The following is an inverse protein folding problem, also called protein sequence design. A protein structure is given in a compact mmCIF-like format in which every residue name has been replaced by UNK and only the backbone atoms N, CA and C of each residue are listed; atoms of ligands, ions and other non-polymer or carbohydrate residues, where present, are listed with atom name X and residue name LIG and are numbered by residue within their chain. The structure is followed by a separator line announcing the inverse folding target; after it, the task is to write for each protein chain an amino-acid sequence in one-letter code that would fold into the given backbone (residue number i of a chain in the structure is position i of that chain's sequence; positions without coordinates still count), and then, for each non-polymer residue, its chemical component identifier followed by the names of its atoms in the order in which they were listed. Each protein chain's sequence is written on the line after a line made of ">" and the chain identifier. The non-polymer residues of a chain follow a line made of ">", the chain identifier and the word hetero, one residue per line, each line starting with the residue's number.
data_IF_599791071824
#
_entry.id   IF_599791071824
#
_cell.length_a   1.000
_cell.length_b   1.000
_cell.length_c   1.000
_cell.angle_alpha   90.00
_cell.angle_beta   90.00
_cell.angle_gamma   90.00
#
_symmetry.space_group_name_H-M   'P 1'
#
loop_
_entity.id
_entity.type
_entity.pdbx_description
1 polymer ?
#
# COMPACT_ATOMS: atom_id res chain seq x y z
N UNK A 1 14.71 -1.43 -20.80
CA UNK A 1 14.84 -1.68 -20.02
C UNK A 1 14.38 -0.80 -18.35
N UNK A 2 14.48 0.07 -18.70
CA UNK A 2 14.24 1.43 -17.40
C UNK A 2 13.12 1.11 -16.42
N UNK A 3 12.01 0.80 -17.59
CA UNK A 3 10.73 0.03 -16.46
C UNK A 3 10.96 -1.46 -15.84
N UNK A 4 11.87 -2.35 -16.08
CA UNK A 4 11.81 -3.56 -15.24
C UNK A 4 12.71 -3.21 -14.47
N UNK A 5 13.88 -2.08 -14.46
CA UNK A 5 14.81 -1.87 -13.00
C UNK A 5 13.54 -0.82 -12.40
N UNK A 6 12.47 -0.06 -12.32
CA UNK A 6 11.75 0.45 -11.88
C UNK A 6 10.53 -0.80 -11.07
N UNK A 7 10.41 -1.67 -11.75
CA UNK A 7 9.51 -2.75 -11.35
C UNK A 7 10.20 -3.33 -10.06
N UNK A 8 11.43 -3.75 -10.58
CA UNK A 8 12.11 -4.96 -9.64
C UNK A 8 12.36 -3.88 -8.07
N UNK A 9 13.23 -2.83 -8.70
CA UNK A 9 13.73 -1.93 -7.61
C UNK A 9 12.19 -1.70 -6.07
N UNK A 10 11.40 -1.47 -7.04
CA UNK A 10 9.95 -1.22 -6.42
C UNK A 10 9.07 -2.09 -5.76
N UNK A 11 9.68 -3.52 -5.92
CA UNK A 11 9.10 -4.51 -5.70
C UNK A 11 9.78 -4.97 -4.30
N UNK A 12 11.46 -5.21 -4.95
CA UNK A 12 12.34 -6.03 -3.40
C UNK A 12 12.73 -4.65 -3.07
N UNK A 13 13.33 -3.97 -3.44
CA UNK A 13 14.84 -3.00 -2.90
C UNK A 13 13.91 -1.66 -2.09
N UNK A 14 13.06 -1.39 -2.83
CA UNK A 14 12.47 0.25 -2.10
C UNK A 14 11.23 -0.23 -1.96
N UNK A 15 10.67 -1.60 -1.18
CA UNK A 15 9.36 -1.64 -0.70
C UNK A 15 8.62 -1.09 0.04
N UNK A 16 7.14 -0.60 -0.06
CA UNK A 16 6.97 0.75 0.39
C UNK A 16 6.63 0.34 2.28
N UNK A 17 6.29 -0.91 1.74
CA UNK A 17 6.01 -1.19 3.89
C UNK A 17 7.11 -1.56 4.42
N UNK A 18 8.24 -2.06 3.89
CA UNK A 18 9.69 -2.76 4.79
C UNK A 18 10.68 -1.98 4.66
N UNK A 19 11.20 -1.10 3.74
CA UNK A 19 11.92 0.23 3.37
C UNK A 19 11.48 1.09 3.98
N UNK A 20 10.18 1.74 3.63
CA UNK A 20 9.87 3.31 3.99
C UNK A 20 9.16 3.19 5.01
N UNK A 21 8.47 2.49 5.50
CA UNK A 21 7.56 1.97 6.59
C UNK A 21 6.05 2.79 6.65
N UNK A 22 5.80 2.39 5.11
CA UNK A 22 4.33 3.16 5.08
C UNK A 22 3.12 1.88 4.53
N UNK A 23 2.21 2.54 4.92
CA UNK A 23 1.11 1.26 5.20
C UNK A 23 1.08 0.28 6.51
N UNK A 24 1.58 0.68 7.05
CA UNK A 24 1.84 -0.61 8.15
C UNK A 24 0.58 -0.64 9.34
N UNK A 25 -0.72 0.38 9.34
CA UNK A 25 -1.82 -0.03 9.71
C UNK A 25 -2.54 -0.79 9.11
N UNK A 26 -2.88 -0.84 7.78
CA UNK A 26 -3.31 -2.62 7.06
C UNK A 26 -2.42 -3.63 6.81
N UNK A 27 -1.25 -3.28 7.13
CA UNK A 27 0.04 -4.25 6.90
C UNK A 27 -0.20 -5.25 8.58
N UNK A 28 -0.54 -4.51 9.84
CA UNK A 28 -0.85 -5.01 10.86
C UNK A 28 -1.99 -5.54 11.39
N UNK A 29 -2.89 -4.74 10.39
CA UNK A 29 -4.40 -4.88 10.69
C UNK A 29 -5.03 -6.56 9.86
N UNK A 30 -5.32 -6.83 8.91
CA UNK A 30 -5.38 -7.02 7.89
C UNK A 30 -4.41 -8.89 7.90
N UNK A 31 -3.67 -8.51 8.44
CA UNK A 31 -2.74 -9.50 7.97
C UNK A 31 -2.67 -10.94 9.04
N UNK A 32 -3.75 -11.40 9.59
CA UNK A 32 -4.47 -12.21 10.74
C UNK A 32 -4.68 -13.26 9.76
N UNK A 33 -5.19 -13.42 8.84
CA UNK A 33 -5.81 -14.46 7.66
C UNK A 33 -4.97 -13.98 6.39
N UNK A 34 -4.86 -14.98 5.38
CA UNK A 34 -4.32 -15.06 4.58
C UNK A 34 -5.24 -14.86 3.28
N UNK A 35 -6.32 -15.10 3.41
CA UNK A 35 -7.54 -15.01 2.64
C UNK A 35 -7.62 -13.31 2.71
N UNK A 36 -8.04 -12.55 3.66
CA UNK A 36 -8.43 -10.98 3.79
C UNK A 36 -7.06 -10.29 3.30
N UNK A 37 -5.63 -10.83 3.58
CA UNK A 37 -4.48 -10.41 2.91
C UNK A 37 -4.56 -10.26 1.93
N UNK A 38 -4.91 -11.22 0.80
CA UNK A 38 -5.28 -10.81 -0.78
C UNK A 38 -5.90 -10.11 -0.99
N UNK A 39 -7.00 -10.26 -0.30
CA UNK A 39 -8.46 -9.10 -0.62
C UNK A 39 -7.64 -7.98 -0.96
N UNK A 40 -7.00 -7.98 0.62
CA UNK A 40 -6.74 -6.23 0.56
C UNK A 40 -5.89 -5.81 -0.29
N UNK A 41 -4.66 -6.87 -0.41
CA UNK A 41 -3.59 -6.03 -1.64
C UNK A 41 -3.98 -5.86 -2.70
N UNK A 42 -5.10 -6.94 -3.33
CA UNK A 42 -6.00 -6.55 -4.89
C UNK A 42 -6.69 -5.57 -4.58
N UNK A 43 -7.01 -5.05 -3.65
CA UNK A 43 -8.39 -3.62 -3.21
C UNK A 43 -7.38 -2.36 -3.14
N UNK A 44 -5.89 -2.39 -2.46
CA UNK A 44 -5.07 -1.06 -2.14
C UNK A 44 -4.06 -1.15 -3.73
N UNK A 45 -3.85 -2.21 -5.18
CA UNK A 45 -3.41 -2.63 -6.05
C UNK A 45 -4.35 -1.72 -7.03
N UNK A 46 -6.03 -1.52 -6.59
CA UNK A 46 -7.02 -0.78 -7.68
C UNK A 46 -7.05 0.34 -7.28
N UNK A 47 -7.30 0.45 -5.84
CA UNK A 47 -6.96 1.95 -5.77
C UNK A 47 -6.06 3.22 -5.57
N UNK A 48 -4.76 2.72 -5.62
CA UNK A 48 -3.39 2.82 -5.45
C UNK A 48 -3.44 3.51 -6.63
N UNK A 49 -3.73 2.48 -7.86
CA UNK A 49 -3.48 2.64 -9.04
C UNK A 49 -4.34 3.94 -9.80
N UNK A 50 -5.40 4.13 -9.29
CA UNK A 50 -7.00 5.22 -9.63
C UNK A 50 -6.49 6.45 -8.83
N UNK A 51 -5.93 6.08 -7.83
CA UNK A 51 -5.31 7.55 -7.00
C UNK A 51 -4.14 7.95 -7.70
N UNK A 52 -3.57 7.53 -7.84
CA UNK A 52 -1.72 7.76 -8.52
C UNK A 52 -2.15 8.31 -10.28
N UNK A 53 -3.54 8.12 -10.86
CA UNK A 53 -3.63 8.38 -11.98
C UNK A 53 -4.27 9.99 -11.72
N UNK A 54 -5.52 9.84 -10.97
CA UNK A 54 -6.39 11.18 -10.78
C UNK A 54 -5.41 12.22 -9.86
N UNK A 55 -4.38 11.83 -8.98
CA UNK A 55 -3.46 12.68 -8.44
C UNK A 55 -2.88 13.07 -9.45
N UNK A 56 -2.44 13.01 -10.31
CA UNK A 56 -1.13 13.25 -11.11
C UNK A 56 -2.09 14.22 -12.06
N UNK A 57 -3.49 14.02 -12.60
CA UNK A 57 -3.79 14.76 -13.59
C UNK A 57 -4.24 15.88 -12.62
N UNK A 58 -4.90 16.44 -11.45
CA UNK A 58 -4.97 17.14 -10.65
C UNK A 58 -4.01 18.18 -10.24
N UNK A 59 -2.72 17.19 -10.44
CA UNK A 59 -1.55 18.13 -9.87
C UNK A 59 -1.24 18.60 -11.58
N UNK A 60 -1.14 17.97 -12.29
CA UNK A 60 -1.01 18.84 -13.71
C UNK A 60 -2.09 20.04 -14.75
N UNK A 61 -2.61 19.86 -14.52
CA UNK A 61 -3.76 20.81 -14.86
C UNK A 61 -4.48 21.49 -13.84
N UNK A 62 -4.64 21.58 -12.58
CA UNK A 62 -4.89 22.24 -10.87
C UNK A 62 -4.12 22.92 -10.33
N UNK A 63 -2.93 22.20 -9.97
CA UNK A 63 -2.22 22.58 -8.71
C UNK A 63 -0.75 23.68 -9.56
N UNK A 64 -0.49 23.16 -10.76
CA UNK A 64 0.72 23.83 -11.18
C UNK A 64 0.36 25.05 -12.06
N UNK A 65 -0.62 25.11 -12.68
CA UNK A 65 -1.09 26.36 -13.27
C UNK A 65 -1.87 27.55 -12.01
N UNK A 66 -1.95 26.79 -11.11
CA UNK A 66 -2.51 28.10 -9.78
C UNK A 66 -1.62 28.31 -8.69
N UNK A 67 -0.40 27.59 -9.09
CA UNK A 67 0.87 27.89 -7.83
C UNK A 67 0.40 27.57 -6.67
N UNK A 68 -0.81 26.47 -6.20
CA UNK A 68 -0.96 26.00 -5.20
C UNK A 68 -0.51 25.01 -4.75
N UNK A 69 0.92 24.88 -4.90
CA UNK A 69 2.13 23.47 -4.28
C UNK A 69 2.16 23.59 -3.11
N UNK A 70 2.01 24.10 -1.98
CA UNK A 70 1.54 23.98 -0.52
C UNK A 70 -0.08 23.58 -0.17
N UNK A 71 -0.99 23.11 -1.15
CA UNK A 71 -2.08 22.80 -0.76
C UNK A 71 -2.20 21.15 -1.42
N UNK A 72 -0.96 20.83 -2.01
CA UNK A 72 -0.90 19.80 -2.89
C UNK A 72 -1.39 18.23 -1.50
N UNK A 73 -0.51 18.03 -0.26
CA UNK A 73 -1.07 17.26 0.02
C UNK A 73 -2.90 16.85 0.79
N UNK A 74 -3.04 18.16 0.96
CA UNK A 74 -4.86 18.33 1.39
C UNK A 74 -5.20 17.81 0.29
N UNK A 75 -5.22 18.20 -1.07
CA UNK A 75 -5.96 17.90 -2.18
C UNK A 75 -5.94 16.49 -2.44
N UNK A 76 -4.51 15.91 -2.53
CA UNK A 76 -4.44 14.50 -2.75
C UNK A 76 -5.19 13.50 -1.36
N UNK A 77 -5.71 14.03 -0.35
CA UNK A 77 -6.01 13.24 0.88
C UNK A 77 -7.49 13.70 0.22
N UNK A 78 -7.65 14.45 0.48
CA UNK A 78 -9.61 15.05 -0.54
C UNK A 78 -9.72 14.05 -1.80
N UNK A 79 -9.15 13.53 -2.47
CA UNK A 79 -9.60 13.09 -3.86
C UNK A 79 -9.39 11.90 -3.49
N UNK A 80 -8.14 11.07 -2.48
CA UNK A 80 -7.66 9.71 -2.18
C UNK A 80 -9.24 9.34 -1.47
N UNK A 81 -9.77 10.24 -0.77
CA UNK A 81 -10.76 9.69 0.31
C UNK A 81 -12.37 9.93 -0.56
N UNK A 82 -12.25 10.58 -1.14
CA UNK A 82 -13.68 11.00 -2.76
C UNK A 82 -13.50 9.28 -3.23
N UNK A 83 -12.51 9.01 -3.76
CA UNK A 83 -12.17 7.95 -4.82
C UNK A 83 -12.63 6.29 -3.92
N UNK A 84 -12.23 6.30 -2.55
CA UNK A 84 -12.28 4.92 -2.18
C UNK A 84 -13.71 5.41 -1.52
N UNK A 85 -14.53 6.04 -0.94
CA UNK A 85 -15.51 6.23 -0.77
C UNK A 85 -16.94 5.33 -2.47
N UNK A 86 -16.13 6.12 -3.30
CA UNK A 86 -16.87 5.90 -4.71
C UNK A 86 -16.65 4.14 -4.51
N UNK A 87 -15.65 3.91 -3.98
CA UNK A 87 -15.56 1.91 -4.35
C UNK A 87 -15.79 1.29 -3.26
N UNK A 88 -16.13 1.78 -2.21
CA UNK A 88 -17.21 1.22 -1.63
C UNK A 88 -17.95 1.16 -1.74
N UNK A 89 -19.33 1.98 -2.24
CA UNK A 89 -20.58 2.13 -2.92
C UNK A 89 -20.55 1.07 -3.74
N UNK A 90 -19.42 0.96 -4.64
CA UNK A 90 -19.34 -0.21 -5.60
C UNK A 90 -19.36 -1.05 -5.30
N UNK A 91 -17.96 -1.73 -4.33
CA UNK A 91 -18.44 -3.09 -3.92
C UNK A 91 -19.53 -3.23 -3.20
N UNK A 92 -20.12 -2.57 -2.12
CA UNK A 92 -21.47 -2.92 -1.75
C UNK A 92 -22.56 -3.37 -2.79
N UNK A 93 -22.77 -3.18 -3.90
CA UNK A 93 -23.33 -3.48 -5.14
C UNK A 93 -22.86 -4.39 -5.48
N UNK A 94 -21.73 -4.69 -5.92
CA UNK A 94 -21.02 -5.56 -6.67
C UNK A 94 -21.14 -6.83 -6.01
N UNK A 95 -20.27 -7.04 -4.95
CA UNK A 95 -19.65 -8.45 -4.42
C UNK A 95 -19.83 -7.91 -2.72
N UNK A 96 -21.10 -8.36 -2.15
CA UNK A 96 -21.38 -8.27 -0.68
C UNK A 96 -20.95 -9.70 -0.07
N UNK A 97 -20.29 -10.23 -0.63
CA UNK A 97 -19.39 -11.41 0.20
C UNK A 97 -18.27 -10.73 0.34
N UNK A 98 -17.41 -9.99 -0.88
CA UNK A 98 -15.95 -9.16 -0.10
C UNK A 98 -16.36 -8.22 0.62
N UNK A 99 -17.49 -6.90 0.26
CA UNK A 99 -17.63 -6.33 1.20
C UNK A 99 -17.46 -6.63 2.59
N UNK A 100 -18.36 -7.71 2.99
CA UNK A 100 -18.66 -8.23 4.38
C UNK A 100 -17.06 -8.62 4.93
N UNK A 101 -15.99 -9.37 4.31
CA UNK A 101 -14.87 -9.55 4.61
C UNK A 101 -14.03 -8.22 4.73
N UNK A 102 -13.97 -7.38 3.65
CA UNK A 102 -13.38 -6.40 3.84
C UNK A 102 -14.17 -5.13 4.37
N UNK A 103 -15.30 -5.11 5.07
CA UNK A 103 -16.05 -3.59 5.31
C UNK A 103 -15.25 -2.70 6.32
N UNK A 104 -15.01 -3.71 7.34
CA UNK A 104 -14.47 -3.47 8.55
C UNK A 104 -12.82 -2.56 8.54
N UNK A 105 -12.14 -3.18 7.34
CA UNK A 105 -11.15 -2.62 6.65
C UNK A 105 -11.03 -1.76 5.66
N UNK A 106 -12.49 -1.33 5.58
CA UNK A 106 -12.09 -0.17 4.30
C UNK A 106 -11.78 1.36 5.00
N UNK A 107 -11.78 2.17 6.12
CA UNK A 107 -11.79 2.81 6.92
C UNK A 107 -9.90 2.71 6.24
N UNK A 108 -9.61 1.61 6.54
CA UNK A 108 -7.87 1.41 6.60
C UNK A 108 -7.48 1.83 5.27
N UNK A 109 -7.63 1.66 3.81
CA UNK A 109 -7.41 1.97 2.67
C UNK A 109 -7.98 3.57 2.51
N UNK A 110 -8.73 3.59 3.22
CA UNK A 110 -8.82 5.59 3.26
C UNK A 110 -7.82 5.65 3.62
N UNK A 111 -7.48 5.73 4.48
CA UNK A 111 -6.39 6.14 5.65
C UNK A 111 -4.92 5.48 5.22
N UNK A 112 -4.78 5.11 4.35
CA UNK A 112 -3.78 4.26 3.94
C UNK A 112 -2.33 5.56 3.57
N UNK A 113 -1.48 5.65 4.52
CA UNK A 113 -0.65 5.86 4.18
C UNK A 113 0.32 6.05 2.93
N UNK A 114 0.36 4.66 2.85
CA UNK A 114 1.50 4.11 1.27
C UNK A 114 0.76 5.23 0.20
N UNK A 115 -0.71 4.85 -0.14
CA UNK A 115 -1.34 5.37 -1.25
C UNK A 115 -1.03 6.84 -1.18
N UNK A 116 -1.34 7.41 -0.16
CA UNK A 116 -0.48 9.07 -0.23
C UNK A 116 0.99 9.29 -0.47
N UNK A 117 1.56 8.03 -0.31
CA UNK A 117 3.30 8.21 -0.31
C UNK A 117 3.61 7.89 -1.55
N UNK A 118 2.85 7.40 -2.26
CA UNK A 118 3.28 6.74 -3.82
C UNK A 118 3.03 8.31 -4.54
N UNK A 119 1.66 8.64 -4.58
CA UNK A 119 1.11 9.84 -4.86
C UNK A 119 2.24 10.80 -4.99
N UNK A 120 2.94 11.14 -3.62
CA UNK A 120 3.69 12.44 -3.66
C UNK A 120 5.05 11.71 -4.00
N UNK A 121 5.36 10.31 -4.10
CA UNK A 121 6.72 10.38 -4.38
C UNK A 121 7.00 10.03 -6.19
N UNK A 122 5.48 9.61 -6.71
CA UNK A 122 5.63 10.17 -8.13
C UNK A 122 5.85 11.30 -8.96
N UNK A 123 5.49 12.55 -8.06
CA UNK A 123 5.97 14.08 -8.59
C UNK A 123 7.01 14.22 -7.99
N UNK A 124 7.37 14.10 -6.51
CA UNK A 124 9.20 14.52 -6.32
C UNK A 124 9.98 13.53 -7.27
N UNK A 125 9.78 12.16 -8.18
CA UNK A 125 10.29 11.98 -8.93
C UNK A 125 10.42 12.37 -10.52
N UNK A 126 9.39 13.44 -10.47
CA UNK A 126 8.95 14.10 -11.89
C UNK A 126 8.63 12.62 -13.01
N UNK A 127 8.24 11.87 -12.46
CA UNK A 127 7.98 10.89 -13.65
C UNK A 127 6.62 11.26 -14.90
N UNK A 128 6.85 10.62 -15.63
CA UNK A 128 5.87 11.13 -16.68
C UNK A 128 4.44 9.60 -16.89
N UNK A 129 3.52 10.20 -16.59
CA UNK A 129 2.07 9.26 -16.69
C UNK A 129 2.31 7.72 -16.69
N UNK A 130 3.19 7.18 -17.50
CA UNK A 130 3.29 6.11 -18.06
C UNK A 130 4.16 5.33 -17.19
N UNK A 131 5.34 6.26 -16.59
CA UNK A 131 6.16 5.75 -15.66
C UNK A 131 5.60 5.56 -14.24
N UNK A 132 4.92 7.01 -13.64
CA UNK A 132 3.58 6.92 -12.64
C UNK A 132 3.17 5.45 -12.44
N UNK A 133 2.27 5.20 -13.41
CA UNK A 133 1.84 3.85 -13.58
C UNK A 133 2.49 2.99 -13.31
N UNK A 134 3.37 2.51 -14.05
CA UNK A 134 4.25 1.19 -13.59
C UNK A 134 5.18 1.22 -12.30
N UNK A 135 5.26 2.62 -11.55
CA UNK A 135 5.70 2.36 -10.57
C UNK A 135 4.89 2.32 -9.87
N UNK A 136 3.83 2.82 -9.46
CA UNK A 136 2.52 2.70 -8.89
C UNK A 136 2.14 1.33 -8.71
N UNK A 137 2.13 0.67 -9.99
CA UNK A 137 1.51 -0.98 -10.23
C UNK A 137 3.00 -1.86 -9.02
N UNK A 138 3.76 -1.55 -9.44
CA UNK A 138 4.97 -2.63 -8.90
C UNK A 138 5.45 -2.14 -7.59
N UNK A 139 5.14 -0.77 -6.61
CA UNK A 139 4.70 -0.59 -5.03
C UNK A 139 3.94 -1.58 -4.74
N UNK A 140 2.08 -1.06 -5.63
CA UNK A 140 1.05 -1.93 -4.88
C UNK A 140 1.42 -3.64 -4.88
N UNK A 141 2.06 -4.46 -5.97
CA UNK A 141 2.60 -5.84 -6.31
C UNK A 141 3.76 -5.94 -4.93
N UNK A 142 4.36 -5.16 -4.53
CA UNK A 142 5.43 -5.18 -3.92
C UNK A 142 5.00 -4.75 -1.96
N UNK A 143 3.59 -4.05 -2.07
CA UNK A 143 2.77 -4.36 -0.86
C UNK A 143 1.79 -5.37 -0.40
N UNK A 144 1.23 -6.23 -1.84
CA UNK A 144 0.78 -7.11 -1.24
C UNK A 144 1.50 -8.54 -1.27
N UNK A 145 2.54 -8.25 -1.82
CA UNK A 145 3.89 -9.61 -1.30
C UNK A 145 4.03 -9.59 -0.17
N UNK A 146 4.36 -8.34 0.03
CA UNK A 146 5.01 -8.37 1.94
C UNK A 146 3.28 -8.81 2.81
N UNK A 147 2.38 -8.24 2.08
CA UNK A 147 1.76 -8.37 3.27
C UNK A 147 1.28 -9.70 3.43
N UNK A 148 1.21 -10.93 2.06
CA UNK A 148 0.91 -11.77 2.08
C UNK A 148 1.80 -13.08 2.85
N UNK A 149 3.62 -12.63 2.64
CA UNK A 149 4.43 -13.12 3.10
C UNK A 149 4.01 -13.15 4.67
N UNK A 150 3.88 -11.83 5.41
CA UNK A 150 3.94 -11.31 6.51
C UNK A 150 2.31 -12.24 6.88
N UNK A 151 1.09 -12.44 6.63
CA UNK A 151 0.01 -12.70 6.83
C UNK A 151 0.41 -14.79 6.89
N UNK A 152 1.40 -15.22 6.14
CA UNK A 152 1.37 -16.89 6.44
C UNK A 152 2.67 -16.63 7.55
N UNK A 153 3.51 -15.97 7.81
CA UNK A 153 4.35 -16.27 8.71
C UNK A 153 3.35 -15.93 10.10
N UNK A 154 2.44 -14.77 10.27
CA UNK A 154 1.52 -14.51 11.56
C UNK A 154 0.71 -16.33 11.52
N UNK A 155 0.19 -16.74 10.39
CA UNK A 155 -0.75 -18.00 10.77
C UNK A 155 0.66 -19.07 11.67
N UNK A 156 1.51 -19.22 10.74
CA UNK A 156 2.59 -20.21 11.34
C UNK A 156 2.83 -19.79 13.12
N UNK A 157 3.21 -18.65 13.56
CA UNK A 157 3.65 -18.44 14.51
C UNK A 157 2.12 -17.97 15.88
N UNK A 158 1.12 -18.55 15.28
CA UNK A 158 -0.69 -18.75 15.96
C UNK A 158 -0.51 -19.82 16.74
N UNK A 159 0.22 -21.21 15.70
CA UNK A 159 0.30 -22.31 15.96
C UNK A 159 1.23 -22.57 16.79
N UNK A 160 2.61 -21.91 16.94
CA UNK A 160 3.44 -21.75 18.28
C UNK A 160 3.51 -21.10 19.39
N UNK A 161 3.70 -21.97 20.78
CA UNK A 161 3.73 -21.67 21.90
C UNK A 161 4.46 -20.26 22.76
N UNK A 162 3.85 -19.29 22.05
CA UNK A 162 4.48 -17.94 22.35
C UNK A 162 4.18 -17.69 23.69
N UNK A 163 5.22 -16.79 24.39
CA UNK A 163 5.06 -16.72 26.08
C UNK A 163 3.89 -15.59 25.79
N UNK A 164 3.02 -15.95 26.93
CA UNK A 164 1.84 -14.37 27.16
C UNK A 164 1.88 -13.27 27.00
N UNK A 165 3.22 -12.67 27.24
CA UNK A 165 3.44 -10.97 27.22
C UNK A 165 3.52 -10.97 25.71
N UNK A 166 4.03 -12.15 24.91
CA UNK A 166 4.33 -11.69 23.73
C UNK A 166 3.23 -11.84 22.35
N UNK A 167 2.14 -12.43 23.12
CA UNK A 167 1.20 -12.87 22.10
C UNK A 167 0.31 -11.95 21.21
N UNK A 168 0.15 -11.51 20.19
CA UNK A 168 -0.94 -10.43 19.40
C UNK A 168 0.18 -9.53 18.74
N UNK A 169 0.01 -7.71 18.76
CA UNK A 169 1.09 -7.29 17.96
C UNK A 169 2.14 -7.24 18.60
N UNK A 170 2.77 -7.69 19.59
CA UNK A 170 4.34 -7.82 20.23
C UNK A 170 4.40 -8.31 18.99
N UNK A 171 4.87 -9.41 19.04
CA UNK A 171 5.33 -10.48 18.11
C UNK A 171 5.23 -10.27 16.57
N UNK A 172 4.16 -9.64 16.06
CA UNK A 172 3.73 -9.62 14.89
C UNK A 172 5.03 -8.08 14.35
N UNK A 173 5.13 -7.40 15.37
CA UNK A 173 6.14 -6.10 15.01
C UNK A 173 6.95 -6.26 15.20
N UNK A 174 8.22 -7.71 16.19
CA UNK A 174 9.58 -8.27 15.69
C UNK A 174 9.46 -8.25 14.48
N UNK A 175 8.13 -9.74 14.10
CA UNK A 175 8.09 -10.54 12.25
C UNK A 175 8.44 -9.88 11.79
N UNK A 176 7.59 -8.73 11.93
CA UNK A 176 7.73 -7.13 10.38
C UNK A 176 9.00 -6.59 10.82
N UNK A 177 9.94 -6.35 11.94
CA UNK A 177 11.14 -6.09 12.05
C UNK A 177 12.25 -6.94 11.24
N UNK A 178 12.22 -8.40 11.54
CA UNK A 178 13.09 -9.58 11.17
C UNK A 178 12.99 -9.37 9.43
N UNK A 179 11.33 -9.38 8.73
CA UNK A 179 11.26 -9.24 7.60
C UNK A 179 11.84 -8.16 6.81
N UNK A 180 11.33 -6.34 7.35
CA UNK A 180 12.47 -5.55 7.19
C UNK A 180 13.98 -5.97 6.57
N UNK A 181 14.31 -6.41 7.88
CA UNK A 181 16.17 -6.78 7.45
C UNK A 181 16.58 -7.73 6.58
N UNK A 182 15.96 -8.62 6.83
CA UNK A 182 15.65 -9.44 5.26
C UNK A 182 15.77 -8.92 3.87
N UNK A 183 14.78 -7.96 3.77
CA UNK A 183 14.76 -6.85 2.53
C UNK A 183 15.52 -5.96 2.12
N UNK A 184 16.55 -5.80 3.54
CA UNK A 184 17.23 -4.87 3.34
C UNK A 184 18.63 -5.43 2.43
N UNK A 185 18.75 -6.44 2.63
CA UNK A 185 19.81 -7.41 2.19
C UNK A 185 19.40 -7.92 0.24
N UNK A 186 18.23 -7.13 -0.10
CA UNK A 186 18.42 -7.00 -1.49
C UNK A 186 18.99 -5.32 -2.03
N UNK A 187 19.04 -4.53 -0.98
CA UNK A 187 19.61 -3.33 -1.19
C UNK A 187 20.65 -2.94 -2.35
N UNK A 188 21.43 -4.19 -1.94
CA UNK A 188 22.22 -4.44 -3.03
C UNK A 188 22.45 -4.63 -4.61
N UNK A 189 21.60 -5.25 -4.99
CA UNK A 189 21.21 -5.84 -6.44
C UNK A 189 20.71 -4.76 -7.59
N UNK A 190 20.88 -3.55 -7.03
CA UNK A 190 20.17 -2.25 -8.02
C UNK A 190 21.34 -1.08 -8.02
#
# INVERSE_FOLDING_TARGET
>A
MEYVIILISAILVNNIVLAQFLGICPFLGVSTKTETAVGMGASVLFVMTLATIVTFLVQQYVLVPLNLAFLQTISFILIIAALVQMLEIILKKVSPSLYQALGIYLPLITTNCAVLGVAILVIKKNFNLAESVVFTVATALGFALALIIFSGIREQIALANVPKGMKGIPIALVTAGILALAFMGFAGLV
#
